data_IF_558862274812
#
_entry.id   IF_558862274812
#
_cell.length_a   1.000
_cell.length_b   1.000
_cell.length_c   1.000
_cell.angle_alpha   90.00
_cell.angle_beta   90.00
_cell.angle_gamma   90.00
#
_symmetry.space_group_name_H-M   'P 1'
#
loop_
_entity.id
_entity.type
_entity.pdbx_description
1 polymer ?
#
# COMPACT_ATOMS: atom_id res chain seq x y z
N UNK A 1 0.57 40.97 19.07
CA UNK A 1 0.44 40.36 20.06
C UNK A 1 -0.80 39.03 20.35
N UNK A 2 -1.53 38.96 20.03
CA UNK A 2 -2.67 38.09 20.41
C UNK A 2 -2.67 36.91 19.39
N UNK A 3 -2.00 36.96 18.10
CA UNK A 3 -1.32 35.38 17.53
C UNK A 3 -0.04 34.95 18.02
N UNK A 4 0.73 36.12 18.63
CA UNK A 4 2.03 34.72 19.42
C UNK A 4 1.24 34.15 20.14
N UNK A 5 -0.03 35.16 21.08
CA UNK A 5 -0.38 34.08 22.56
C UNK A 5 -1.02 33.23 22.09
N UNK A 6 -1.52 33.11 20.81
CA UNK A 6 -2.60 32.34 20.40
C UNK A 6 -1.69 31.14 19.93
N UNK A 7 -0.35 31.41 19.51
CA UNK A 7 0.63 30.09 18.80
C UNK A 7 0.43 29.36 17.84
N UNK A 8 1.30 28.66 17.64
CA UNK A 8 0.82 27.78 16.42
C UNK A 8 0.67 26.15 16.31
N UNK A 9 -0.23 25.25 16.01
CA UNK A 9 -0.11 24.01 16.32
C UNK A 9 0.90 23.44 14.95
N UNK A 10 0.88 21.77 15.00
CA UNK A 10 1.88 21.12 14.62
C UNK A 10 1.59 21.26 12.59
N UNK A 11 0.33 21.65 12.44
CA UNK A 11 -0.37 21.63 10.86
C UNK A 11 -0.80 22.91 10.47
N UNK A 12 -1.41 23.82 11.43
CA UNK A 12 -2.04 24.61 11.13
C UNK A 12 -2.03 26.24 12.13
N UNK A 13 -1.73 27.47 12.05
CA UNK A 13 -1.92 28.75 13.17
C UNK A 13 -3.24 28.20 14.16
N UNK A 14 -3.54 28.45 15.26
CA UNK A 14 -4.60 28.58 16.09
C UNK A 14 -4.85 29.70 16.18
N UNK A 15 -4.60 31.04 14.98
CA UNK A 15 -5.40 32.05 15.47
C UNK A 15 -6.04 32.28 13.75
N UNK A 16 -6.06 31.30 13.14
CA UNK A 16 -6.70 31.09 11.79
C UNK A 16 -6.96 30.02 11.50
N UNK A 17 -8.12 30.06 10.40
CA UNK A 17 -9.09 28.75 10.08
C UNK A 17 -9.40 29.05 9.00
N UNK A 18 -9.70 28.31 7.62
CA UNK A 18 -9.86 28.47 6.38
C UNK A 18 -11.32 28.20 5.93
N UNK A 19 -12.22 29.22 6.10
CA UNK A 19 -13.61 29.04 5.68
C UNK A 19 -13.93 28.62 3.85
N UNK A 20 -13.90 27.11 3.96
CA UNK A 20 -14.38 26.67 3.10
C UNK A 20 -15.99 27.04 2.04
N UNK A 21 -16.00 26.87 0.63
CA UNK A 21 -17.21 27.23 0.47
C UNK A 21 -17.94 25.63 0.29
N UNK A 22 -19.13 25.85 0.05
CA UNK A 22 -19.45 24.50 -0.10
C UNK A 22 -19.12 23.12 -1.37
N UNK A 23 -18.68 22.46 -0.93
CA UNK A 23 -17.80 21.30 -1.93
C UNK A 23 -18.76 21.37 -3.23
N UNK A 24 -18.15 21.08 -4.07
CA UNK A 24 -18.43 21.24 -5.44
C UNK A 24 -18.83 19.39 -5.90
N UNK A 25 -20.55 19.13 -6.17
CA UNK A 25 -21.15 18.20 -6.41
C UNK A 25 -21.33 17.85 -7.74
N UNK A 26 -21.42 16.60 -8.21
CA UNK A 26 -22.10 16.52 -9.83
C UNK A 26 -22.50 15.22 -9.27
N UNK A 27 -23.81 15.09 -10.56
CA UNK A 27 -24.37 13.43 -10.30
C UNK A 27 -24.14 12.44 -11.69
N UNK A 28 -23.68 11.11 -11.17
CA UNK A 28 -23.26 10.36 -12.33
C UNK A 28 -23.63 8.69 -11.64
N UNK A 29 -23.48 7.98 -12.62
CA UNK A 29 -23.73 6.75 -12.64
C UNK A 29 -22.68 5.65 -12.63
N UNK A 30 -22.80 4.98 -11.53
CA UNK A 30 -21.92 3.51 -11.19
C UNK A 30 -21.81 2.95 -12.63
N UNK A 31 -20.87 2.48 -12.68
CA UNK A 31 -20.58 1.23 -13.95
C UNK A 31 -20.59 0.08 -13.91
N UNK A 32 -19.83 0.14 -12.49
CA UNK A 32 -19.08 -1.42 -11.97
C UNK A 32 -18.24 -1.05 -10.37
N UNK A 33 -18.28 -2.06 -9.45
CA UNK A 33 -17.70 -2.12 -8.16
C UNK A 33 -16.66 -2.93 -8.09
N UNK A 34 -15.31 -2.68 -8.10
CA UNK A 34 -14.44 -3.28 -8.13
C UNK A 34 -13.68 -3.48 -6.76
N UNK A 35 -13.21 -4.44 -6.52
CA UNK A 35 -12.25 -4.67 -5.65
C UNK A 35 -10.41 -4.94 -5.20
N UNK A 36 -10.03 -3.39 -4.92
CA UNK A 36 -8.56 -3.41 -5.04
C UNK A 36 -7.97 -3.96 -3.91
N UNK A 37 -7.33 -4.88 -4.08
CA UNK A 37 -6.25 -5.97 -3.42
C UNK A 37 -5.45 -4.92 -2.93
N UNK A 38 -4.85 -4.45 -1.43
CA UNK A 38 -3.74 -3.56 -0.93
C UNK A 38 -2.39 -4.59 -0.63
N UNK A 39 -1.30 -3.99 -0.18
CA UNK A 39 -0.22 -4.80 0.23
C UNK A 39 -0.19 -5.79 0.93
N UNK A 40 -1.06 -5.60 2.10
CA UNK A 40 -1.31 -6.08 3.51
C UNK A 40 -2.91 -7.16 3.09
N UNK A 41 -3.12 -7.20 2.05
CA UNK A 41 -4.55 -8.53 1.93
C UNK A 41 -5.99 -7.23 2.23
N UNK A 42 -5.65 -6.14 2.49
CA UNK A 42 -7.14 -5.56 2.56
C UNK A 42 -7.59 -5.45 1.43
N UNK A 43 -8.70 -5.29 1.06
CA UNK A 43 -9.63 -5.28 -0.08
C UNK A 43 -10.44 -3.99 0.46
N UNK A 44 -10.26 -3.21 -0.62
CA UNK A 44 -10.97 -1.88 -0.79
C UNK A 44 -11.48 -1.83 -2.06
N UNK A 45 -13.14 -1.51 -1.94
CA UNK A 45 -14.03 -1.85 -2.93
C UNK A 45 -13.81 -0.46 -3.49
N UNK A 46 -13.76 -0.19 -5.13
CA UNK A 46 -13.81 1.27 -5.75
C UNK A 46 -14.91 1.24 -6.97
N UNK A 47 -15.64 1.94 -6.76
CA UNK A 47 -16.71 2.17 -7.64
C UNK A 47 -16.05 3.38 -8.89
N UNK A 48 -16.30 2.48 -10.21
CA UNK A 48 -16.05 3.02 -11.55
C UNK A 48 -17.38 3.99 -12.11
N UNK A 49 -17.11 4.87 -12.27
CA UNK A 49 -18.15 5.85 -12.57
C UNK A 49 -18.50 6.59 -14.10
N UNK A 50 -19.53 6.53 -14.60
CA UNK A 50 -19.68 7.62 -15.78
C UNK A 50 -18.55 8.50 -15.37
N UNK A 51 -17.35 8.84 -16.75
CA UNK A 51 -16.46 10.15 -16.08
C UNK A 51 -17.39 11.44 -16.14
N UNK A 52 -17.03 12.49 -14.97
CA UNK A 52 -17.58 13.48 -14.42
C UNK A 52 -16.48 14.99 -14.12
N UNK A 53 -16.66 16.01 -14.76
CA UNK A 53 -15.65 16.78 -14.19
C UNK A 53 -15.91 17.67 -12.89
N UNK A 54 -15.20 17.69 -11.86
CA UNK A 54 -15.83 18.32 -10.63
C UNK A 54 -14.18 19.06 -10.19
N UNK A 55 -14.68 20.18 -9.74
CA UNK A 55 -13.55 20.91 -9.53
C UNK A 55 -12.18 21.09 -10.48
N UNK A 56 -12.27 21.17 -12.08
CA UNK A 56 -11.86 20.61 -12.58
C UNK A 56 -10.82 19.39 -13.07
N UNK A 57 -11.20 18.86 -12.54
CA UNK A 57 -10.36 17.19 -12.47
C UNK A 57 -11.44 16.42 -13.16
N UNK A 58 -10.95 15.40 -14.29
CA UNK A 58 -12.02 14.32 -14.61
C UNK A 58 -11.95 13.13 -13.58
N UNK A 59 -13.03 13.05 -12.90
CA UNK A 59 -13.55 11.73 -11.97
C UNK A 59 -13.65 10.47 -12.64
N UNK A 60 -13.00 9.23 -12.81
CA UNK A 60 -14.12 8.31 -13.23
C UNK A 60 -13.60 6.97 -12.37
N UNK A 61 -12.93 7.42 -11.37
CA UNK A 61 -12.77 6.00 -10.06
C UNK A 61 -13.14 6.79 -8.63
N UNK A 62 -13.74 5.68 -7.90
CA UNK A 62 -13.83 6.33 -6.67
C UNK A 62 -13.81 5.41 -5.35
N UNK A 63 -13.07 5.29 -4.53
CA UNK A 63 -13.04 4.84 -2.87
C UNK A 63 -14.14 4.66 -2.34
N UNK A 64 -14.69 3.46 -2.11
CA UNK A 64 -15.82 2.91 -1.24
C UNK A 64 -15.46 3.21 -0.05
N UNK A 65 -14.07 3.28 0.24
CA UNK A 65 -13.38 3.06 1.14
C UNK A 65 -13.14 1.99 2.40
N UNK A 66 -14.17 0.62 2.44
CA UNK A 66 -14.31 -0.44 2.93
C UNK A 66 -15.25 -0.84 2.92
N UNK A 67 -15.55 -2.03 3.23
CA UNK A 67 -17.20 -2.81 3.09
C UNK A 67 -18.25 -2.41 3.93
N UNK A 68 -17.60 -2.34 4.95
CA UNK A 68 -19.17 -1.71 5.64
C UNK A 68 -19.46 -0.32 5.34
N UNK A 69 -18.61 0.89 4.52
CA UNK A 69 -19.07 1.71 3.73
C UNK A 69 -19.67 1.34 2.39
N UNK A 70 -19.09 0.45 1.97
CA UNK A 70 -20.23 0.03 0.72
C UNK A 70 -21.40 -0.59 0.99
N UNK A 71 -22.06 -1.25 2.39
CA UNK A 71 -22.85 -1.26 2.53
C UNK A 71 -23.80 -0.58 3.28
N UNK A 72 -23.32 0.44 3.81
CA UNK A 72 -24.06 1.51 4.73
C UNK A 72 -24.86 2.77 3.36
N UNK A 73 -23.89 2.75 1.86
CA UNK A 73 -24.28 3.46 0.87
C UNK A 73 -25.31 2.19 0.31
N UNK A 74 -25.28 1.12 0.43
CA UNK A 74 -26.49 0.84 -0.64
C UNK A 74 -26.42 0.69 -1.97
N UNK A 75 -25.09 0.69 -2.22
CA UNK A 75 -24.68 1.07 -3.97
C UNK A 75 -24.42 -0.03 -4.71
N UNK A 76 -25.18 -0.41 -5.73
CA UNK A 76 -24.87 -0.61 -6.84
C UNK A 76 -24.64 -0.72 -8.30
N UNK A 77 -23.86 -1.51 -8.89
CA UNK A 77 -23.94 -1.16 -10.47
C UNK A 77 -25.02 -0.62 -10.85
N UNK A 78 -24.46 0.15 -11.72
CA UNK A 78 -25.83 0.93 -12.57
C UNK A 78 -26.83 2.22 -11.68
N UNK A 79 -26.16 2.24 -10.44
CA UNK A 79 -26.99 3.01 -9.52
C UNK A 79 -26.49 4.60 -9.62
N UNK A 80 -27.34 5.68 -9.65
CA UNK A 80 -26.64 6.88 -9.68
C UNK A 80 -26.41 7.50 -8.56
N UNK A 81 -25.39 8.50 -8.60
CA UNK A 81 -24.67 8.79 -7.26
C UNK A 81 -24.36 10.19 -7.26
N UNK A 82 -24.54 11.10 -5.97
CA UNK A 82 -23.81 12.50 -6.18
C UNK A 82 -21.91 12.10 -5.57
N UNK A 83 -21.44 12.86 -6.64
CA UNK A 83 -19.93 12.80 -5.64
C UNK A 83 -19.57 13.97 -5.69
N UNK A 84 -18.61 14.63 -4.47
CA UNK A 84 -18.02 15.52 -4.34
C UNK A 84 -16.60 14.95 -3.91
N UNK A 85 -15.60 16.57 -4.02
CA UNK A 85 -14.34 16.57 -3.72
C UNK A 85 -14.47 16.99 -1.71
N UNK A 86 -13.86 15.68 -1.37
CA UNK A 86 -13.72 16.11 0.16
C UNK A 86 -12.00 17.05 0.49
N UNK A 87 -12.05 18.30 0.81
CA UNK A 87 -10.67 19.04 0.99
C UNK A 87 -10.30 19.55 -0.39
N UNK A 88 -10.95 19.11 -1.23
CA UNK A 88 -10.83 20.18 -2.77
C UNK A 88 -9.75 18.85 -3.62
N UNK A 89 -9.68 17.82 -2.78
CA UNK A 89 -8.86 16.92 -3.88
C UNK A 89 -9.28 15.31 -3.65
N UNK A 90 -10.45 15.15 -3.01
CA UNK A 90 -10.29 13.58 -3.36
C UNK A 90 -11.76 13.25 -3.23
N UNK A 91 -12.38 12.66 -4.28
CA UNK A 91 -13.20 12.43 -4.86
C UNK A 91 -13.95 11.51 -3.84
N UNK A 92 -15.21 11.19 -3.48
CA UNK A 92 -16.12 10.24 -2.41
C UNK A 92 -17.49 10.69 -2.79
N UNK A 93 -18.20 9.39 -2.82
CA UNK A 93 -19.91 9.12 -3.00
C UNK A 93 -20.25 10.18 -1.76
N UNK A 94 -21.17 10.81 -2.15
CA UNK A 94 -22.14 11.52 -0.77
C UNK A 94 -23.47 11.26 -0.62
N UNK A 95 -23.97 10.86 -1.92
CA UNK A 95 -25.34 9.99 -1.64
C UNK A 95 -25.57 9.25 -2.90
N UNK A 96 -26.89 8.10 -2.78
CA UNK A 96 -26.93 7.25 -3.65
C UNK A 96 -28.57 7.78 -3.84
N UNK A 97 -28.65 8.83 -5.35
CA UNK A 97 -29.87 9.59 -5.73
C UNK A 97 -30.83 8.88 -6.42
N UNK A 98 -30.31 7.90 -7.50
CA UNK A 98 -31.21 6.36 -8.13
C UNK A 98 -31.03 5.39 -8.30
N UNK A 99 -31.62 4.42 -7.65
CA UNK A 99 -31.30 3.01 -7.79
C UNK A 99 -32.14 2.39 -8.78
N UNK A 100 -31.08 1.28 -9.63
CA UNK A 100 -31.72 0.14 -10.55
C UNK A 100 -32.25 -0.90 -9.88
N UNK A 101 -33.71 -1.20 -10.41
CA UNK A 101 -34.21 -2.15 -9.77
C UNK A 101 -33.39 -3.37 -9.59
N UNK A 102 -33.25 -3.86 -8.60
CA UNK A 102 -32.40 -4.83 -8.26
C UNK A 102 -33.66 -5.99 -7.78
N UNK A 103 -34.04 -6.39 -9.45
CA UNK A 103 -34.01 -8.51 -9.12
C UNK A 103 -33.68 -9.35 -8.79
N UNK A 104 -33.82 -9.62 -7.01
CA UNK A 104 -33.13 -10.57 -6.53
C UNK A 104 -31.86 -11.18 -6.84
N UNK A 105 -30.73 -10.41 -6.99
CA UNK A 105 -29.51 -10.72 -7.10
C UNK A 105 -29.08 -10.71 -6.05
N UNK A 106 -28.94 -11.34 -5.17
CA UNK A 106 -28.97 -11.36 -3.19
C UNK A 106 -27.30 -11.99 -3.64
N UNK A 107 -26.56 -11.43 -4.71
CA UNK A 107 -24.79 -11.91 -4.03
C UNK A 107 -24.59 -10.64 -3.10
N UNK A 108 -25.06 -11.21 -2.14
CA UNK A 108 -24.28 -10.73 -0.86
C UNK A 108 -22.79 -10.54 -0.81
N UNK A 109 -21.79 -9.07 -1.66
CA UNK A 109 -20.63 -9.36 -1.33
C UNK A 109 -20.10 -9.30 0.37
N UNK A 110 -19.12 -10.38 0.88
CA UNK A 110 -18.82 -10.70 1.68
C UNK A 110 -18.37 -9.53 2.38
N UNK A 111 -18.84 -8.91 3.27
CA UNK A 111 -19.09 -7.80 4.36
C UNK A 111 -17.65 -7.54 5.31
N UNK A 112 -17.32 -9.33 5.51
CA UNK A 112 -16.08 -9.59 6.72
C UNK A 112 -15.49 -10.57 5.95
N UNK A 113 -14.38 -10.28 5.19
CA UNK A 113 -13.17 -10.77 4.69
C UNK A 113 -12.34 -10.81 6.06
N UNK A 114 -11.84 -12.15 6.20
CA UNK A 114 -11.00 -12.59 7.08
C UNK A 114 -9.41 -12.03 7.33
N UNK A 115 -8.99 -11.27 8.34
CA UNK A 115 -7.78 -10.76 7.86
C UNK A 115 -6.75 -11.60 7.39
N UNK A 116 -6.15 -10.98 6.29
CA UNK A 116 -4.60 -11.76 6.07
C UNK A 116 -3.51 -12.09 7.14
N UNK A 117 -3.32 -13.49 7.00
CA UNK A 117 -2.04 -14.10 7.71
C UNK A 117 -1.05 -12.54 7.94
N UNK A 118 -0.22 -12.14 8.68
CA UNK A 118 1.03 -11.17 8.88
C UNK A 118 2.22 -11.75 7.59
N UNK A 119 2.43 -12.49 6.76
CA UNK A 119 3.07 -13.28 6.00
C UNK A 119 2.04 -13.48 4.39
N UNK A 120 0.82 -13.46 4.67
CA UNK A 120 0.11 -13.89 3.56
C UNK A 120 0.73 -12.94 2.15
N UNK A 121 0.53 -13.94 1.13
CA UNK A 121 0.84 -13.28 -0.27
C UNK A 121 2.26 -12.55 -0.41
N UNK A 122 3.60 -13.14 0.63
CA UNK A 122 4.77 -12.65 -0.05
C UNK A 122 5.27 -12.88 -1.27
N UNK A 123 4.65 -14.00 -1.86
CA UNK A 123 4.95 -14.85 -2.97
C UNK A 123 3.50 -14.92 -4.32
N UNK A 124 4.10 -14.59 -5.29
CA UNK A 124 3.05 -15.07 -6.07
C UNK A 124 2.45 -15.95 -6.43
N UNK A 125 1.38 -16.49 -6.93
CA UNK A 125 0.68 -17.47 -6.45
C UNK A 125 -1.04 -17.63 -7.11
N UNK A 126 -1.21 -18.31 -7.07
CA UNK A 126 -3.16 -18.71 -7.14
C UNK A 126 -3.50 -17.70 -5.81
N UNK A 127 -4.50 -16.87 -6.26
CA UNK A 127 -4.88 -16.15 -5.51
C UNK A 127 -3.83 -15.15 -4.75
N UNK A 128 -2.69 -14.92 -5.02
CA UNK A 128 -2.09 -14.04 -4.35
C UNK A 128 -1.38 -12.48 -5.15
N UNK A 129 -1.27 -12.97 -6.66
CA UNK A 129 -0.97 -12.29 -7.37
C UNK A 129 -0.76 -10.60 -7.63
N UNK A 130 -2.32 -10.24 -7.10
CA UNK A 130 -2.99 -8.74 -6.76
C UNK A 130 -2.18 -7.83 -5.39
N UNK A 131 -1.70 -9.16 -4.40
CA UNK A 131 -1.43 -8.46 -3.13
C UNK A 131 0.01 -8.29 -3.41
N UNK A 132 0.78 -9.53 -3.86
CA UNK A 132 2.06 -9.20 -4.36
C UNK A 132 2.42 -8.86 -5.24
N UNK A 133 1.55 -7.82 -5.79
CA UNK A 133 2.02 -7.21 -6.86
C UNK A 133 1.77 -5.54 -6.16
N UNK A 134 0.71 -5.60 -5.33
CA UNK A 134 1.00 -4.44 -4.63
C UNK A 134 1.58 -4.31 -3.65
N UNK A 135 2.40 -5.33 -2.88
CA UNK A 135 3.53 -5.32 -2.01
C UNK A 135 4.61 -4.91 -2.79
N UNK A 136 5.13 -5.59 -3.92
CA UNK A 136 6.40 -5.24 -4.87
C UNK A 136 6.89 -3.92 -4.89
N UNK A 137 5.03 -3.23 -6.12
CA UNK A 137 4.99 -2.00 -6.10
C UNK A 137 5.68 -0.95 -4.68
N UNK A 138 5.16 -1.51 -3.59
CA UNK A 138 5.74 -0.77 -2.46
C UNK A 138 7.19 -1.11 -2.01
N UNK A 139 7.52 -2.07 -2.74
CA UNK A 139 8.68 -2.70 -1.60
C UNK A 139 9.65 -2.20 -2.96
N UNK A 140 9.74 -1.58 -3.83
CA UNK A 140 10.62 -0.71 -5.25
C UNK A 140 10.80 0.69 -5.08
N UNK A 141 9.28 1.05 -4.12
CA UNK A 141 8.83 2.45 -4.05
C UNK A 141 10.17 3.23 -3.49
N UNK A 142 9.94 4.48 -3.88
CA UNK A 142 10.74 5.73 -3.16
C UNK A 142 10.87 5.67 -1.37
N UNK A 143 9.29 5.18 -0.92
CA UNK A 143 9.29 4.75 0.63
C UNK A 143 9.89 3.15 0.78
N UNK A 144 9.90 2.48 0.20
CA UNK A 144 10.88 0.81 0.06
C UNK A 144 12.44 1.18 -0.33
N UNK A 145 12.57 0.33 -1.08
CA UNK A 145 13.96 0.12 -1.41
C UNK A 145 14.91 1.18 -2.43
N UNK A 146 13.55 2.03 -2.84
CA UNK A 146 14.01 3.21 -3.77
C UNK A 146 14.62 2.59 -4.86
N UNK A 147 14.13 2.12 -5.50
CA UNK A 147 14.72 0.92 -7.03
C UNK A 147 13.49 1.86 -8.33
N UNK A 148 14.22 2.76 -8.59
CA UNK A 148 13.11 3.69 -9.98
C UNK A 148 13.14 2.33 -10.74
N UNK A 149 12.57 2.95 -12.11
CA UNK A 149 12.05 2.52 -13.23
C UNK A 149 10.82 1.36 -12.99
N UNK A 150 10.10 0.89 -12.39
CA UNK A 150 9.89 0.08 -11.59
C UNK A 150 8.47 0.06 -11.73
N UNK A 151 7.31 0.36 -12.73
CA UNK A 151 6.38 0.80 -12.86
C UNK A 151 5.17 -0.71 -12.67
N UNK A 152 4.49 -0.21 -11.83
CA UNK A 152 2.92 -1.37 -12.11
C UNK A 152 2.74 -1.67 -12.85
N UNK A 153 2.86 -1.87 -13.80
CA UNK A 153 2.19 -2.52 -15.19
C UNK A 153 3.99 -3.15 -15.78
N UNK A 154 5.24 -2.78 -15.37
CA UNK A 154 5.93 -3.44 -15.69
C UNK A 154 6.79 -4.90 -14.55
N UNK A 155 6.36 -4.55 -13.30
CA UNK A 155 6.31 -5.28 -12.51
C UNK A 155 5.14 -6.63 -13.26
N UNK A 156 4.12 -6.20 -13.62
CA UNK A 156 3.19 -7.21 -13.80
C UNK A 156 3.91 -8.06 -14.66
N UNK A 157 4.31 -7.10 -15.95
CA UNK A 157 5.04 -8.54 -17.00
C UNK A 157 5.74 -9.04 -16.86
N UNK A 158 6.70 -8.53 -15.63
CA UNK A 158 8.01 -9.49 -14.59
C UNK A 158 7.76 -10.32 -14.32
N UNK A 159 6.22 -10.30 -13.35
CA UNK A 159 5.73 -11.39 -13.04
C UNK A 159 4.97 -12.89 -14.15
N UNK A 160 4.50 -12.15 -14.68
CA UNK A 160 3.93 -12.32 -15.89
C UNK A 160 4.75 -13.49 -16.74
N UNK A 161 6.29 -13.06 -16.63
CA UNK A 161 7.18 -13.79 -17.51
C UNK A 161 8.18 -14.53 -16.49
N UNK A 162 7.61 -14.74 -15.40
CA UNK A 162 8.29 -15.93 -14.30
C UNK A 162 9.51 -15.05 -13.81
N UNK A 163 9.72 -13.97 -14.33
CA UNK A 163 11.19 -13.42 -13.69
C UNK A 163 10.83 -12.84 -12.12
N UNK A 164 9.48 -12.77 -12.07
CA UNK A 164 9.83 -12.45 -10.43
C UNK A 164 8.44 -13.01 -9.56
N UNK A 165 8.94 -13.46 -8.53
CA UNK A 165 7.87 -14.59 -7.52
C UNK A 165 7.89 -14.07 -6.76
N UNK A 166 9.02 -13.50 -6.07
CA UNK A 166 8.83 -13.04 -4.73
C UNK A 166 9.98 -11.75 -4.28
N UNK A 167 10.11 -11.30 -3.42
CA UNK A 167 10.21 -9.99 -3.29
C UNK A 167 12.06 -10.13 -3.68
N UNK A 168 12.46 -10.86 -3.42
CA UNK A 168 13.89 -11.06 -3.51
C UNK A 168 14.45 -11.24 -5.30
N UNK A 169 13.39 -11.98 -6.15
CA UNK A 169 13.10 -11.83 -7.04
C UNK A 169 14.24 -10.76 -7.84
N UNK A 170 13.81 -9.04 -7.57
CA UNK A 170 14.21 -8.23 -7.84
C UNK A 170 15.87 -8.10 -7.81
N UNK A 171 16.47 -8.59 -7.25
CA UNK A 171 17.66 -8.79 -7.10
C UNK A 171 18.50 -9.75 -7.99
N UNK A 172 17.89 -10.75 -8.34
CA UNK A 172 18.43 -11.42 -9.22
C UNK A 172 18.24 -11.24 -10.69
N UNK A 173 17.32 -10.42 -11.00
CA UNK A 173 16.92 -9.97 -12.40
C UNK A 173 18.22 -9.88 -13.16
N UNK A 174 18.25 -10.70 -14.30
CA UNK A 174 19.07 -10.46 -15.16
C UNK A 174 19.12 -9.64 -16.50
N UNK A 175 19.76 -8.97 -17.14
CA UNK A 175 19.98 -7.76 -18.30
C UNK A 175 19.19 -8.69 -19.21
N UNK A 176 19.93 -9.75 -20.11
CA UNK A 176 19.69 -10.36 -21.03
C UNK A 176 17.85 -10.62 -20.93
N UNK A 177 17.48 -11.31 -19.47
CA UNK A 177 16.09 -11.64 -19.01
C UNK A 177 15.19 -10.68 -19.19
N UNK A 178 15.58 -9.17 -18.63
CA UNK A 178 14.23 -8.15 -18.75
C UNK A 178 14.40 -8.09 -20.09
N UNK A 179 15.66 -8.02 -20.89
CA UNK A 179 15.58 -7.61 -22.23
C UNK A 179 14.41 -8.13 -23.38
N UNK A 180 14.65 -9.31 -23.01
CA UNK A 180 13.58 -10.64 -23.70
C UNK A 180 12.00 -9.91 -23.44
N UNK A 181 11.78 -9.54 -22.05
CA UNK A 181 10.31 -9.43 -21.98
C UNK A 181 10.01 -8.13 -23.07
N UNK A 182 8.84 -8.61 -24.13
CA UNK A 182 7.77 -7.58 -24.86
C UNK A 182 8.18 -5.90 -24.09
N UNK A 183 7.97 -5.11 -24.94
CA UNK A 183 8.08 -4.11 -24.36
C UNK A 183 9.15 -3.51 -23.95
N UNK A 184 10.12 -4.23 -23.27
CA UNK A 184 11.31 -3.53 -22.03
C UNK A 184 12.27 -2.85 -23.53
N UNK A 185 12.90 -4.01 -23.88
CA UNK A 185 14.13 -3.76 -24.77
C UNK A 185 15.70 -3.36 -23.65
N UNK A 186 16.64 -3.68 -24.73
CA UNK A 186 18.13 -3.14 -24.16
C UNK A 186 18.01 -1.99 -22.95
N UNK A 187 18.12 -1.08 -23.42
CA UNK A 187 17.61 0.16 -22.72
C UNK A 187 17.74 0.43 -21.41
N UNK A 188 15.86 -0.61 -21.30
CA UNK A 188 15.31 -0.20 -20.15
C UNK A 188 16.22 -1.54 -19.38
N UNK A 189 16.33 -2.72 -19.97
CA UNK A 189 17.14 -3.54 -19.17
C UNK A 189 18.37 -2.59 -18.19
N UNK A 190 19.12 -2.67 -19.34
CA UNK A 190 19.96 -2.04 -18.18
C UNK A 190 19.87 -0.80 -17.16
N UNK A 191 18.84 0.09 -17.08
CA UNK A 191 18.11 1.36 -16.75
C UNK A 191 17.83 0.36 -14.77
N UNK A 192 16.84 -0.63 -15.53
CA UNK A 192 16.52 -1.57 -14.34
C UNK A 192 17.56 -2.17 -13.43
N UNK A 193 18.83 -2.63 -14.43
CA UNK A 193 20.02 -3.33 -13.65
C UNK A 193 20.86 -2.52 -12.86
N UNK A 194 21.23 -1.21 -13.63
CA UNK A 194 21.57 -0.49 -12.97
C UNK A 194 20.85 0.51 -11.41
N UNK A 195 19.23 0.63 -11.63
CA UNK A 195 18.80 1.02 -10.70
C UNK A 195 18.82 -0.37 -9.30
N UNK A 196 18.91 -1.38 -9.82
CA UNK A 196 18.86 -2.89 -8.77
C UNK A 196 20.50 -2.35 -8.00
N UNK A 197 21.66 -2.43 -8.62
CA UNK A 197 22.58 -2.48 -8.36
C UNK A 197 23.17 -1.03 -7.25
N UNK A 198 22.66 0.17 -7.78
CA UNK A 198 22.23 1.44 -6.73
C UNK A 198 21.63 1.21 -5.45
N UNK A 199 20.94 0.01 -5.29
CA UNK A 199 19.93 0.11 -3.88
C UNK A 199 21.17 0.14 -2.74
N UNK A 200 20.83 1.09 -2.20
CA UNK A 200 21.75 0.81 -0.44
C UNK A 200 21.18 0.01 0.05
N UNK A 201 21.97 -1.34 0.10
CA UNK A 201 21.00 -2.98 1.62
C UNK A 201 21.98 -2.85 2.64
N UNK A 202 22.31 -2.05 3.22
CA UNK A 202 23.11 -1.66 4.60
C UNK A 202 21.44 -1.19 5.71
N UNK A 203 20.58 -0.43 4.99
CA UNK A 203 19.31 0.26 5.78
C UNK A 203 18.61 -1.27 6.01
N UNK A 204 18.70 -2.10 7.29
CA UNK A 204 18.17 -2.84 7.60
C UNK A 204 16.50 -2.30 8.22
N UNK A 205 15.95 -1.43 8.64
CA UNK A 205 14.64 -0.56 8.71
C UNK A 205 13.99 -0.46 7.51
N UNK A 206 15.01 0.24 6.83
CA UNK A 206 13.83 0.91 5.29
C UNK A 206 13.95 -0.91 4.62
N UNK A 207 14.42 -1.74 4.99
CA UNK A 207 13.86 -3.25 4.34
C UNK A 207 13.03 -3.83 5.19
N UNK A 208 12.55 -3.41 5.99
CA UNK A 208 11.33 -3.66 7.13
C UNK A 208 10.22 -2.91 6.51
N UNK A 209 10.72 -1.89 6.28
CA UNK A 209 8.64 -0.65 5.78
C UNK A 209 8.95 -1.93 4.50
N UNK A 210 10.16 -1.60 3.34
CA UNK A 210 9.98 -2.38 2.30
C UNK A 210 9.17 -3.60 1.94
N UNK A 211 9.06 -4.28 3.17
CA UNK A 211 8.33 -5.57 2.96
C UNK A 211 7.12 -5.16 3.18
N UNK A 212 6.39 -4.18 3.81
CA UNK A 212 5.36 -4.02 4.33
C UNK A 212 4.67 -4.72 5.24
N UNK A 213 5.02 -4.92 6.03
CA UNK A 213 4.78 -5.51 7.14
C UNK A 213 3.22 -4.59 7.43
N UNK A 214 2.19 -5.38 8.17
CA UNK A 214 0.88 -4.68 8.16
C UNK A 214 1.18 -4.07 9.62
N UNK A 215 1.05 -2.69 9.62
CA UNK A 215 0.79 -1.81 10.73
C UNK A 215 2.43 -1.20 10.96
N UNK A 216 3.90 -1.63 9.92
CA UNK A 216 4.89 -1.31 10.35
C UNK A 216 4.65 -0.31 9.31
N UNK A 217 5.16 1.21 9.50
CA UNK A 217 5.38 2.35 8.73
C UNK A 217 6.95 2.66 8.94
N UNK A 218 7.60 3.51 7.99
CA UNK A 218 8.86 4.48 7.89
C UNK A 218 8.78 5.26 9.51
N UNK A 219 7.69 5.79 10.18
CA UNK A 219 7.78 6.06 11.08
C UNK A 219 8.28 5.11 12.69
N UNK A 220 7.67 4.48 12.79
CA UNK A 220 7.61 3.23 13.36
C UNK A 220 8.97 2.55 13.04
N UNK A 221 9.19 2.33 11.74
CA UNK A 221 10.57 1.56 11.97
C UNK A 221 11.97 2.48 12.10
N UNK A 222 11.68 3.57 11.61
CA UNK A 222 12.53 4.46 12.10
C UNK A 222 12.68 4.65 13.70
N UNK A 223 11.85 4.48 14.28
CA UNK A 223 11.69 4.62 15.71
C UNK A 223 12.74 3.29 16.39
N UNK A 224 12.46 2.47 15.95
CA UNK A 224 13.22 1.11 16.46
C UNK A 224 14.46 1.11 15.87
N UNK A 225 14.78 1.73 14.74
CA UNK A 225 16.45 2.09 14.08
C UNK A 225 16.78 2.88 14.93
N UNK A 226 16.78 3.63 16.01
CA UNK A 226 17.10 4.41 17.10
C UNK A 226 17.21 3.11 18.29
N UNK A 227 16.83 2.68 18.36
CA UNK A 227 16.88 1.66 19.56
C UNK A 227 17.52 0.39 19.42
N UNK A 228 17.59 0.02 17.84
CA UNK A 228 18.56 -1.84 17.51
C UNK A 228 19.34 -1.30 16.76
N UNK A 229 20.94 -1.46 17.09
CA UNK A 229 21.56 -1.38 16.14
C UNK A 229 21.61 -2.55 14.86
N UNK A 230 20.76 -3.38 14.55
CA UNK A 230 20.28 -4.43 13.90
C UNK A 230 19.20 -4.74 13.50
N UNK A 231 18.41 -5.15 12.77
CA UNK A 231 17.21 -6.30 12.29
C UNK A 231 17.19 -7.76 13.82
N UNK A 232 18.51 -8.41 13.34
CA UNK A 232 19.03 -9.17 14.75
C UNK A 232 18.64 -9.51 15.84
N UNK A 233 19.45 -7.52 16.49
CA UNK A 233 19.19 -7.07 18.01
C UNK A 233 17.61 -7.23 18.08
N UNK A 234 16.59 -6.87 17.32
CA UNK A 234 14.94 -6.42 17.36
C UNK A 234 14.27 -7.85 17.07
N UNK A 235 14.89 -8.99 16.75
CA UNK A 235 14.11 -10.17 16.37
C UNK A 235 15.24 -10.60 17.56
N UNK A 236 16.09 -11.01 18.39
CA UNK A 236 16.26 -11.48 19.78
C UNK A 236 16.12 -10.55 21.21
N UNK A 237 15.64 -9.47 20.81
CA UNK A 237 15.27 -8.44 21.91
C UNK A 237 14.37 -9.50 22.70
N UNK A 238 14.69 -8.93 24.11
CA UNK A 238 13.86 -9.89 25.53
C UNK A 238 12.03 -8.88 25.63
N UNK A 239 10.95 -9.84 25.97
CA UNK A 239 10.00 -8.72 26.17
C UNK A 239 10.19 -7.70 27.55
N UNK A 240 10.88 -7.98 28.39
CA UNK A 240 11.44 -7.19 29.32
C UNK A 240 11.82 -5.46 28.84
N UNK A 241 12.85 -5.84 27.81
CA UNK A 241 13.24 -4.56 26.77
C UNK A 241 12.65 -4.23 25.83
N UNK A 242 11.35 -5.68 24.98
CA UNK A 242 10.31 -4.13 24.79
C UNK A 242 9.31 -3.43 25.70
N UNK A 243 9.45 -3.83 26.87
CA UNK A 243 8.17 -3.85 27.66
C UNK A 243 8.57 -2.22 28.36
N UNK A 244 9.51 -1.67 28.09
CA UNK A 244 10.43 -0.07 28.50
C UNK A 244 9.63 0.57 27.46
N UNK A 245 9.33 0.34 26.06
CA UNK A 245 9.31 1.02 25.18
C UNK A 245 7.61 1.58 25.21
N UNK A 246 7.87 3.02 24.54
CA UNK A 246 6.38 3.28 24.43
C UNK A 246 5.69 3.01 23.71
N UNK A 247 4.24 2.64 24.04
CA UNK A 247 3.13 1.78 23.53
C UNK A 247 3.02 1.23 21.87
N UNK A 248 3.78 2.16 21.12
CA UNK A 248 3.32 2.32 19.93
C UNK A 248 4.64 1.51 19.16
N UNK A 249 5.41 1.79 20.00
CA UNK A 249 6.93 1.20 19.45
C UNK A 249 7.12 -0.16 19.93
N UNK A 250 7.00 -0.43 21.03
CA UNK A 250 6.37 -1.85 21.48
C UNK A 250 5.65 -2.89 20.88
N UNK A 251 4.14 -1.79 19.97
CA UNK A 251 3.74 -2.59 19.23
C UNK A 251 4.13 -2.61 18.01
N UNK A 252 4.54 -1.85 17.14
CA UNK A 252 5.93 -2.16 16.06
C UNK A 252 7.00 -2.90 16.08
N UNK A 253 7.84 -2.74 17.19
CA UNK A 253 8.50 -4.15 17.86
C UNK A 253 8.12 -5.40 17.49
N UNK A 254 6.89 -5.91 17.68
CA UNK A 254 6.26 -6.98 18.67
C UNK A 254 5.63 -7.28 17.00
N UNK A 255 4.98 -6.73 16.09
CA UNK A 255 4.69 -6.80 15.04
C UNK A 255 5.93 -7.40 13.79
N UNK A 256 6.77 -6.57 14.25
CA UNK A 256 8.48 -7.09 13.18
C UNK A 256 8.81 -8.69 13.77
N UNK A 257 9.07 -8.62 15.01
CA UNK A 257 9.12 -10.16 15.78
C UNK A 257 8.55 -10.96 15.30
N UNK A 258 6.86 -11.16 15.24
CA UNK A 258 6.46 -11.55 14.87
C UNK A 258 5.88 -12.07 13.79
N UNK A 259 6.23 -11.44 12.74
CA UNK A 259 6.31 -11.07 11.21
C UNK A 259 6.98 -12.32 10.78
N UNK A 260 8.82 -12.11 11.70
CA UNK A 260 9.96 -12.86 11.12
C UNK A 260 9.93 -14.35 11.87
N UNK A 261 8.64 -14.22 13.07
CA UNK A 261 8.45 -15.88 13.73
C UNK A 261 7.72 -16.21 12.59
N UNK A 262 6.71 -16.11 11.76
CA UNK A 262 6.27 -16.87 10.60
C UNK A 262 6.88 -17.88 9.67
N UNK A 263 6.28 -18.61 9.20
CA UNK A 263 7.10 -19.80 8.45
C UNK A 263 7.30 -18.87 6.89
N UNK A 264 6.36 -17.83 6.21
CA UNK A 264 6.99 -17.06 4.93
C UNK A 264 7.53 -15.88 5.92
N UNK A 265 7.86 -15.13 6.81
CA UNK A 265 8.60 -14.37 7.31
C UNK A 265 10.38 -15.30 7.29
N UNK A 266 10.27 -16.07 7.97
CA UNK A 266 11.56 -16.68 8.17
C UNK A 266 12.29 -16.80 6.87
N UNK A 267 11.58 -17.96 5.59
CA UNK A 267 11.55 -17.95 4.52
C UNK A 267 12.58 -16.69 3.82
N UNK A 268 11.99 -15.48 3.89
CA UNK A 268 12.19 -14.38 3.13
C UNK A 268 13.64 -13.43 4.57
N UNK A 269 13.63 -13.82 5.58
CA UNK A 269 14.61 -13.37 5.86
C UNK A 269 16.12 -14.02 5.94
N UNK A 270 15.97 -15.29 5.58
CA UNK A 270 16.93 -16.26 5.37
C UNK A 270 17.72 -15.87 3.51
N UNK A 271 16.52 -15.85 3.08
CA UNK A 271 16.77 -15.17 1.10
C UNK A 271 17.23 -13.79 1.33
N UNK A 272 16.66 -13.09 2.19
CA UNK A 272 17.85 -11.83 2.17
C UNK A 272 18.84 -11.61 3.13
N UNK A 273 19.19 -12.65 3.75
CA UNK A 273 20.50 -12.76 4.22
C UNK A 273 21.60 -13.20 3.07
N UNK A 274 20.75 -13.99 2.30
CA UNK A 274 21.78 -14.68 0.80
C UNK A 274 21.73 -13.59 0.46
N UNK A 275 21.18 -12.42 0.00
CA UNK A 275 21.40 -11.39 -0.72
C UNK A 275 22.51 -10.60 -0.14
N UNK A 276 22.85 -10.90 0.86
CA UNK A 276 23.67 -9.74 1.58
C UNK A 276 23.26 -8.29 2.71
N UNK A 277 21.86 -8.60 2.53
CA UNK A 277 21.29 -7.37 2.85
C UNK A 277 21.02 -7.23 4.65
N UNK A 278 21.27 -8.19 4.92
CA UNK A 278 21.18 -8.75 6.31
C UNK A 278 22.35 -8.84 7.14
N UNK A 279 23.39 -8.10 7.26
CA UNK A 279 24.64 -8.56 8.25
C UNK A 279 24.71 -8.26 9.24
N UNK A 280 25.23 -8.95 10.09
CA UNK A 280 25.57 -8.96 11.69
C UNK A 280 26.60 -7.50 11.94
#
# INVERSE_FOLDING_TARGET
>A
DLRRRLGEGARAPFWAAAWKFPPATAETEVRAIHWQVGRTGRRTPVAEVVPVLLGGVRISRISLHNAAELERLDIAEGDHVVVGLIGDVIPQVLAVVGRVSREDTADAVPTKLPAAAIDACLRDGPGCTEQFLARLVHFVSKPGMNIAGFGRGRLRMLIEAGLVHDLTSIFRLQEEAIAAVPGFGDITARKLTGAIRAVDRSDHFRLVVAIGIPGVGKAGAGRLAKQFTSLDTLLEAKDEQLNVMPGKDRKTAKTVRNFFQSSGGRELLEKFRGLGMLRN
#
